data_IF_716488236214
#
_entry.id   IF_716488236214
#
_cell.length_a   1.000
_cell.length_b   1.000
_cell.length_c   1.000
_cell.angle_alpha   90.00
_cell.angle_beta   90.00
_cell.angle_gamma   90.00
#
_symmetry.space_group_name_H-M   'P 1'
#
loop_
_entity.id
_entity.type
_entity.pdbx_description
1 polymer ?
#
# COMPACT_ATOMS: atom_id res chain seq x y z
N UNK A 1 -17.69 31.75 -10.09
CA UNK A 1 -18.38 30.44 -10.73
C UNK A 1 -17.56 29.02 -9.92
N UNK A 2 -18.49 28.19 -9.59
CA UNK A 2 -17.87 27.46 -8.74
C UNK A 2 -16.76 26.26 -9.41
N UNK A 3 -16.04 26.20 -8.54
CA UNK A 3 -15.14 24.92 -9.52
C UNK A 3 -15.21 23.01 -9.22
N UNK A 4 -14.93 22.72 -10.36
CA UNK A 4 -15.96 20.91 -10.47
C UNK A 4 -14.85 20.34 -9.21
N UNK A 5 -15.66 19.24 -8.88
CA UNK A 5 -15.21 18.12 -7.76
C UNK A 5 -14.14 17.09 -8.70
N UNK A 6 -13.27 16.88 -8.64
CA UNK A 6 -12.68 16.20 -9.21
C UNK A 6 -12.13 14.92 -8.32
N UNK A 7 -11.18 14.11 -8.80
CA UNK A 7 -10.81 12.69 -7.86
C UNK A 7 -9.89 13.35 -6.72
N UNK A 8 -10.77 12.16 -5.98
CA UNK A 8 -9.92 12.87 -4.09
C UNK A 8 -10.83 14.15 -3.70
N UNK A 9 -11.80 14.78 -4.04
CA UNK A 9 -12.47 15.66 -3.36
C UNK A 9 -12.73 15.79 -1.82
N UNK A 10 -12.20 16.54 -1.05
CA UNK A 10 -12.40 16.42 0.10
C UNK A 10 -13.52 16.77 0.97
N UNK A 11 -14.26 16.42 1.60
CA UNK A 11 -15.28 16.47 3.00
C UNK A 11 -15.12 17.50 3.64
N UNK A 12 -15.92 18.28 3.91
CA UNK A 12 -16.10 18.62 5.72
C UNK A 12 -16.19 17.79 6.38
N UNK A 13 -16.57 16.48 6.44
CA UNK A 13 -16.81 15.89 6.94
C UNK A 13 -15.44 14.34 7.00
N UNK A 14 -14.43 15.16 6.60
CA UNK A 14 -12.93 14.91 6.61
C UNK A 14 -12.87 13.26 5.69
N UNK A 15 -13.96 13.04 4.62
CA UNK A 15 -13.49 12.09 3.76
C UNK A 15 -13.41 12.79 2.19
N UNK A 16 -13.08 11.47 1.54
CA UNK A 16 -13.19 12.12 -0.16
C UNK A 16 -13.31 10.84 -0.99
N UNK A 17 -14.27 11.92 -1.63
CA UNK A 17 -14.75 11.17 -2.86
C UNK A 17 -13.74 10.79 -3.85
N UNK A 18 -13.88 9.30 -4.29
CA UNK A 18 -13.23 8.91 -5.72
C UNK A 18 -14.01 9.04 -6.22
N UNK A 19 -13.73 9.28 -7.79
CA UNK A 19 -14.56 9.40 -8.87
C UNK A 19 -14.39 8.18 -9.48
N UNK A 20 -15.58 7.39 -9.86
CA UNK A 20 -15.55 5.69 -10.15
C UNK A 20 -15.42 5.76 -11.56
N UNK A 21 -15.45 7.12 -12.87
CA UNK A 21 -15.22 7.48 -14.06
C UNK A 21 -13.86 7.38 -14.55
N UNK A 22 -13.60 6.93 -15.73
CA UNK A 22 -12.06 6.98 -15.94
C UNK A 22 -11.69 7.48 -17.15
N UNK A 23 -12.54 8.93 -17.99
CA UNK A 23 -12.28 9.05 -19.44
C UNK A 23 -12.20 11.07 -18.92
N UNK A 24 -13.66 11.62 -18.39
CA UNK A 24 -13.27 12.61 -18.72
C UNK A 24 -12.27 13.10 -16.92
N UNK A 25 -11.16 13.73 -17.58
CA UNK A 25 -10.56 14.88 -16.45
C UNK A 25 -9.98 16.02 -16.49
N UNK A 26 -9.85 16.82 -15.22
CA UNK A 26 -9.17 18.11 -15.81
C UNK A 26 -7.97 18.04 -14.92
N UNK A 27 -6.83 18.73 -15.63
CA UNK A 27 -5.69 18.77 -15.19
C UNK A 27 -4.96 16.95 -14.78
N UNK A 28 -5.39 15.84 -15.45
CA UNK A 28 -4.97 14.61 -15.04
C UNK A 28 -5.96 14.10 -14.03
N UNK A 29 -7.35 15.16 -13.08
CA UNK A 29 -7.82 14.25 -11.97
C UNK A 29 -9.38 14.18 -12.42
N UNK A 30 -9.83 13.10 -12.72
CA UNK A 30 -10.96 12.19 -12.84
C UNK A 30 -11.96 13.63 -11.97
N UNK A 31 -13.32 13.76 -12.71
CA UNK A 31 -14.40 14.32 -12.43
C UNK A 31 -15.21 13.63 -11.67
N UNK A 32 -15.67 13.92 -10.27
CA UNK A 32 -16.89 13.64 -9.73
C UNK A 32 -18.30 13.70 -10.02
N UNK A 33 -18.79 12.68 -9.54
CA UNK A 33 -20.72 12.58 -10.88
C UNK A 33 -21.19 12.58 -9.88
N UNK A 34 -22.55 12.29 -9.58
CA UNK A 34 -23.53 12.01 -9.41
C UNK A 34 -23.99 10.98 -8.73
N UNK A 35 -23.81 10.03 -7.51
CA UNK A 35 -23.37 8.50 -7.58
C UNK A 35 -21.95 8.20 -6.72
N UNK A 36 -21.26 8.81 -7.37
CA UNK A 36 -19.76 8.77 -6.74
C UNK A 36 -19.69 9.41 -4.83
N UNK A 37 -18.80 8.46 -4.10
CA UNK A 37 -19.27 8.50 -2.64
C UNK A 37 -17.93 7.94 -1.72
N UNK A 38 -18.15 7.94 -0.81
CA UNK A 38 -17.38 7.47 0.30
C UNK A 38 -17.81 6.57 1.54
N UNK A 39 -17.17 6.30 2.12
CA UNK A 39 -17.54 5.45 3.49
C UNK A 39 -17.89 7.55 4.28
N UNK A 40 -18.54 7.71 4.97
CA UNK A 40 -18.23 9.29 5.71
C UNK A 40 -17.44 8.82 7.33
N UNK A 41 -16.14 9.40 7.45
CA UNK A 41 -15.42 8.99 8.70
C UNK A 41 -16.74 9.58 9.85
N UNK A 42 -17.15 11.09 9.40
CA UNK A 42 -18.06 11.66 10.83
C UNK A 42 -19.68 10.91 11.20
N UNK A 43 -20.55 10.45 10.03
CA UNK A 43 -21.25 10.05 9.88
C UNK A 43 -21.57 8.46 10.04
N UNK A 44 -20.06 7.54 10.17
CA UNK A 44 -20.18 6.22 9.83
C UNK A 44 -21.02 5.19 8.52
N UNK A 45 -21.72 6.24 8.03
CA UNK A 45 -22.37 5.64 6.69
C UNK A 45 -21.43 5.83 5.40
N UNK A 46 -22.23 4.86 4.37
CA UNK A 46 -21.74 4.94 2.94
C UNK A 46 -22.75 6.56 2.70
N UNK A 47 -21.91 7.29 1.84
CA UNK A 47 -22.77 8.73 1.26
C UNK A 47 -22.55 8.90 0.13
N UNK A 48 -23.52 9.17 -0.70
CA UNK A 48 -23.37 9.32 -2.09
C UNK A 48 -23.48 10.91 -2.67
N UNK A 49 -22.47 11.67 -3.33
CA UNK A 49 -22.76 12.98 -3.98
C UNK A 49 -24.19 13.01 -4.92
N UNK A 50 -24.83 14.34 -4.25
CA UNK A 50 -25.80 14.48 -4.65
C UNK A 50 -25.89 16.05 -5.27
N UNK A 51 -25.41 16.23 -6.69
CA UNK A 51 -25.18 17.49 -7.73
C UNK A 51 -26.34 18.61 -7.21
N UNK A 52 -26.21 19.67 -7.15
CA UNK A 52 -26.87 20.83 -7.14
C UNK A 52 -27.37 21.04 -8.78
N UNK A 53 -26.81 20.91 -9.75
CA UNK A 53 -27.03 21.17 -10.53
C UNK A 53 -27.00 20.48 -12.11
N UNK A 54 -27.43 20.22 -13.55
CA UNK A 54 -26.94 19.14 -14.22
C UNK A 54 -26.76 19.97 -15.64
N UNK A 55 -25.55 20.70 -15.30
CA UNK A 55 -25.09 21.86 -16.35
C UNK A 55 -23.99 21.18 -17.40
N UNK A 56 -23.62 20.06 -16.44
CA UNK A 56 -22.60 19.14 -17.19
C UNK A 56 -22.56 17.59 -17.01
N UNK A 57 -22.85 17.17 -18.09
CA UNK A 57 -23.09 15.75 -17.88
C UNK A 57 -21.76 15.10 -18.68
N UNK A 58 -21.50 13.46 -17.72
CA UNK A 58 -20.43 12.94 -18.46
C UNK A 58 -21.03 11.32 -17.92
N UNK A 59 -21.23 10.42 -19.23
CA UNK A 59 -21.48 9.10 -18.90
C UNK A 59 -22.96 9.25 -18.34
N UNK A 60 -24.05 10.03 -18.33
CA UNK A 60 -25.49 10.06 -17.88
C UNK A 60 -25.51 10.39 -16.29
N UNK A 61 -24.48 10.96 -16.32
CA UNK A 61 -24.31 11.38 -14.64
C UNK A 61 -24.19 12.98 -14.76
N UNK A 62 -24.41 14.03 -13.81
CA UNK A 62 -24.28 15.49 -13.80
C UNK A 62 -22.84 15.10 -13.06
N UNK A 63 -22.18 16.14 -13.20
CA UNK A 63 -20.93 16.71 -12.34
C UNK A 63 -21.01 17.45 -11.29
N UNK A 64 -20.01 16.99 -10.30
CA UNK A 64 -20.40 17.58 -9.42
C UNK A 64 -19.48 18.87 -8.74
N UNK A 65 -19.88 19.98 -7.85
CA UNK A 65 -19.22 21.11 -7.50
C UNK A 65 -18.59 21.22 -6.80
N UNK A 66 -17.76 22.09 -5.95
CA UNK A 66 -17.45 22.71 -5.02
C UNK A 66 -18.93 23.12 -4.43
N UNK A 67 -18.84 22.91 -2.89
CA UNK A 67 -19.99 23.05 -1.74
C UNK A 67 -21.56 22.01 -2.43
N UNK A 68 -21.15 21.28 -3.17
CA UNK A 68 -22.19 20.17 -3.35
C UNK A 68 -22.52 19.43 -1.99
N UNK A 69 -23.49 18.76 -1.67
CA UNK A 69 -23.78 18.20 -0.51
C UNK A 69 -23.87 16.30 -1.55
N UNK A 70 -23.45 15.76 -0.04
CA UNK A 70 -23.31 14.39 0.03
C UNK A 70 -24.94 13.71 0.38
N UNK A 71 -25.25 12.69 0.72
CA UNK A 71 -26.96 12.10 1.15
C UNK A 71 -26.53 12.13 2.67
N UNK A 72 -25.22 12.03 3.65
CA UNK A 72 -25.28 12.39 4.42
C UNK A 72 -24.77 13.75 5.47
N UNK A 73 -25.12 14.74 4.09
CA UNK A 73 -25.07 15.91 4.98
C UNK A 73 -23.89 16.79 4.13
N UNK A 74 -22.48 15.70 4.72
CA UNK A 74 -21.18 16.57 4.09
C UNK A 74 -21.46 17.39 2.74
N UNK A 75 -20.77 18.47 2.66
CA UNK A 75 -20.45 19.44 1.68
C UNK A 75 -19.05 19.27 1.37
N UNK A 76 -18.92 19.00 -0.02
CA UNK A 76 -17.37 19.29 -1.10
C UNK A 76 -17.24 20.91 -0.60
N UNK A 77 -15.55 20.65 -0.43
CA UNK A 77 -14.48 21.57 0.00
C UNK A 77 -14.25 21.64 -1.49
N UNK A 78 -13.12 22.92 -1.44
CA UNK A 78 -12.70 23.40 -2.77
C UNK A 78 -11.23 22.58 -2.56
N UNK A 79 -10.94 21.80 -4.09
CA UNK A 79 -9.52 21.23 -3.94
C UNK A 79 -8.33 21.94 -4.68
N UNK A 80 -8.99 22.96 -5.46
CA UNK A 80 -7.86 23.77 -6.34
C UNK A 80 -8.15 25.41 -6.15
N UNK A 81 -7.06 25.85 -5.96
CA UNK A 81 -7.12 27.46 -6.39
C UNK A 81 -6.58 27.47 -7.87
N UNK A 82 -7.79 27.64 -8.09
CA UNK A 82 -7.09 28.05 -10.54
C UNK A 82 -7.90 29.44 -10.15
N UNK A 83 -6.92 30.72 -10.45
CA UNK A 83 -7.00 31.59 -10.79
C UNK A 83 -7.36 31.78 -12.09
N UNK A 84 -8.62 31.91 -12.75
CA UNK A 84 -8.67 31.75 -14.14
C UNK A 84 -8.24 33.48 -14.55
N UNK A 85 -7.57 33.91 -15.17
CA UNK A 85 -7.37 35.10 -15.49
C UNK A 85 -8.44 34.98 -16.77
N UNK A 86 -8.74 36.35 -16.55
CA UNK A 86 -9.97 36.54 -17.35
C UNK A 86 -9.32 36.80 -19.22
N UNK A 87 -9.71 36.15 -20.21
CA UNK A 87 -8.97 36.63 -21.21
C UNK A 87 -10.08 37.49 -22.13
N UNK A 88 -10.09 38.98 -21.89
CA UNK A 88 -10.28 39.71 -22.82
C UNK A 88 -9.51 40.41 -23.32
N UNK A 89 -9.95 39.88 -24.71
CA UNK A 89 -8.96 40.39 -26.12
C UNK A 89 -9.84 41.38 -27.05
N UNK A 90 -8.75 42.52 -26.88
CA UNK A 90 -9.36 43.66 -27.78
C UNK A 90 -7.90 44.68 -28.09
N UNK A 91 -7.27 44.81 -29.27
CA UNK A 91 -6.57 45.99 -29.91
C UNK A 91 -5.56 46.51 -29.31
N UNK A 92 -4.44 46.30 -29.89
CA UNK A 92 -3.07 47.33 -29.83
C UNK A 92 -3.35 48.57 -30.14
N UNK A 93 -3.74 49.80 -29.00
CA UNK A 93 -2.96 50.96 -29.58
C UNK A 93 -2.46 51.59 -28.42
N UNK A 94 -1.16 51.98 -28.42
CA UNK A 94 0.35 52.43 -27.28
C UNK A 94 -0.25 53.84 -26.27
N UNK A 95 -0.29 53.52 -24.90
CA UNK A 95 0.15 54.38 -24.38
C UNK A 95 0.98 54.22 -23.13
N UNK A 96 1.84 54.29 -22.56
CA UNK A 96 2.28 54.23 -21.45
C UNK A 96 1.83 55.24 -20.00
N UNK A 97 1.70 54.98 -18.96
CA UNK A 97 3.13 55.52 -18.18
C UNK A 97 3.46 54.36 -16.75
N UNK A 98 4.96 54.67 -16.48
CA UNK A 98 5.53 54.16 -15.27
C UNK A 98 4.65 54.72 -14.14
N UNK A 99 4.66 53.40 -13.45
CA UNK A 99 4.75 54.11 -12.04
C UNK A 99 5.89 52.67 -10.83
N UNK A 100 6.35 53.22 -10.48
CA UNK A 100 7.12 52.75 -9.57
C UNK A 100 6.80 52.53 -7.95
N UNK A 101 6.74 51.98 -7.23
CA UNK A 101 5.83 51.22 -5.64
C UNK A 101 6.18 52.75 -4.67
N UNK A 102 4.75 52.73 -4.52
CA UNK A 102 5.21 53.42 -2.99
C UNK A 102 4.38 52.88 -1.61
N UNK A 103 5.36 52.45 -0.42
CA UNK A 103 5.10 52.35 0.25
C UNK A 103 3.64 53.29 0.98
N UNK A 104 2.84 52.22 1.98
CA UNK A 104 1.90 53.00 2.87
C UNK A 104 1.91 51.70 3.92
N UNK A 105 2.12 51.87 5.40
CA UNK A 105 1.65 51.19 6.17
C UNK A 105 0.39 51.81 6.60
N UNK A 106 -0.75 50.54 6.48
CA UNK A 106 -2.37 50.73 6.95
C UNK A 106 -2.19 49.45 7.73
N UNK A 107 -2.12 49.45 9.51
CA UNK A 107 -2.46 48.70 10.43
C UNK A 107 -4.02 48.16 10.11
N UNK A 108 -4.19 46.96 9.44
CA UNK A 108 -5.24 46.22 9.75
C UNK A 108 -4.63 45.40 10.85
N UNK A 109 -5.32 45.57 12.10
CA UNK A 109 -5.18 44.29 13.15
C UNK A 109 -6.89 43.59 12.66
N UNK A 110 -5.81 42.46 12.00
CA UNK A 110 -6.40 41.23 11.70
C UNK A 110 -5.48 40.18 12.54
N UNK A 111 -6.43 39.87 13.83
CA UNK A 111 -5.56 38.84 14.35
C UNK A 111 -6.15 37.38 13.68
N UNK A 112 -5.27 37.34 12.37
CA UNK A 112 -5.25 35.92 12.04
C UNK A 112 -3.86 35.60 12.79
N UNK A 113 -4.62 34.44 14.26
CA UNK A 113 -3.99 33.76 14.69
C UNK A 113 -3.59 32.66 13.64
N UNK A 114 -1.73 33.12 13.32
CA UNK A 114 -1.41 32.07 12.27
C UNK A 114 -1.69 30.68 12.89
N UNK A 115 -2.27 29.76 12.42
CA UNK A 115 -2.80 28.10 12.43
C UNK A 115 -1.24 27.78 11.71
N UNK A 116 -0.36 28.43 12.75
CA UNK A 116 0.58 27.33 12.74
C UNK A 116 0.07 25.84 13.26
N UNK A 117 0.11 25.09 11.93
CA UNK A 117 0.35 23.71 11.94
C UNK A 117 0.99 23.02 12.98
N UNK A 118 0.43 22.93 14.48
CA UNK A 118 1.60 22.64 15.67
C UNK A 118 2.38 21.40 15.31
N UNK A 119 3.75 21.67 15.62
CA UNK A 119 4.71 20.67 15.08
C UNK A 119 4.17 19.27 16.15
N UNK A 120 3.89 18.17 15.66
CA UNK A 120 3.91 17.16 16.26
C UNK A 120 5.10 16.25 16.02
N UNK A 121 5.51 15.55 17.83
CA UNK A 121 6.80 15.06 18.05
C UNK A 121 6.66 13.48 17.17
N UNK A 122 7.58 12.51 17.12
CA UNK A 122 7.41 11.70 15.86
C UNK A 122 8.51 11.79 14.94
N UNK A 123 8.52 10.48 14.60
CA UNK A 123 9.14 10.20 13.34
C UNK A 123 8.35 10.18 11.79
N UNK A 124 9.08 10.32 10.69
CA UNK A 124 8.50 10.93 9.61
C UNK A 124 8.70 9.95 8.10
N UNK A 125 7.68 9.23 7.51
CA UNK A 125 7.95 8.57 6.95
C UNK A 125 7.28 9.21 5.41
N UNK A 126 8.15 8.66 4.16
CA UNK A 126 7.18 8.82 2.79
C UNK A 126 6.05 7.88 3.16
N UNK A 127 5.19 7.70 2.69
CA UNK A 127 4.33 6.80 2.48
C UNK A 127 3.79 6.21 1.21
N UNK A 128 4.89 6.99 0.07
CA UNK A 128 4.94 5.96 -1.30
C UNK A 128 6.10 5.65 -1.70
N UNK A 129 7.05 5.83 -0.47
CA UNK A 129 9.00 4.91 -1.30
C UNK A 129 9.17 4.14 0.36
N UNK A 130 8.93 4.55 1.80
CA UNK A 130 9.14 4.02 3.28
C UNK A 130 10.15 5.01 3.29
N UNK A 131 11.05 5.86 3.00
CA UNK A 131 12.10 6.26 3.32
C UNK A 131 11.66 7.73 4.52
N UNK A 132 12.90 7.63 5.38
CA UNK A 132 12.49 8.42 6.03
C UNK A 132 12.79 10.28 6.15
N UNK A 133 11.76 11.27 6.09
CA UNK A 133 11.80 12.42 5.79
C UNK A 133 12.88 13.02 7.21
N UNK A 134 11.88 12.95 8.61
CA UNK A 134 12.92 13.04 9.62
C UNK A 134 11.94 12.89 10.69
N UNK A 135 12.57 13.85 11.97
CA UNK A 135 11.93 13.89 13.19
C UNK A 135 11.81 14.83 13.87
N UNK A 136 10.41 15.40 14.41
CA UNK A 136 10.54 16.50 15.54
C UNK A 136 10.63 15.72 16.82
N UNK A 137 11.20 17.04 18.08
CA UNK A 137 11.33 16.55 19.19
C UNK A 137 11.06 17.35 20.12
N UNK A 138 11.00 18.63 19.63
CA UNK A 138 10.15 19.95 20.22
C UNK A 138 8.79 20.40 20.04
N UNK A 139 7.98 19.65 19.59
CA UNK A 139 6.63 20.02 19.35
C UNK A 139 5.75 18.56 20.38
N UNK A 140 4.18 18.54 20.25
CA UNK A 140 3.28 17.87 21.05
C UNK A 140 3.08 16.49 20.49
N UNK A 141 2.61 16.24 21.68
CA UNK A 141 2.66 14.24 21.50
C UNK A 141 3.74 13.52 21.79
N UNK A 142 3.88 12.35 21.35
CA UNK A 142 4.99 11.53 22.04
C UNK A 142 5.74 11.31 21.10
N UNK A 143 7.37 11.45 21.56
CA UNK A 143 8.55 11.15 20.73
C UNK A 143 8.62 9.90 19.93
N UNK A 144 7.98 8.77 20.14
CA UNK A 144 8.21 7.60 19.62
C UNK A 144 7.31 7.59 18.45
N UNK A 145 6.18 8.48 18.46
CA UNK A 145 4.92 8.24 17.47
C UNK A 145 5.58 8.25 15.97
N UNK A 146 4.92 7.34 15.53
CA UNK A 146 5.18 7.44 13.85
C UNK A 146 4.19 8.04 12.87
N UNK A 147 4.64 8.50 11.98
CA UNK A 147 3.72 9.58 10.93
C UNK A 147 3.99 8.88 9.70
N UNK A 148 3.06 8.64 8.40
CA UNK A 148 3.38 8.71 7.27
C UNK A 148 2.91 9.89 6.77
N UNK A 149 3.56 10.57 5.61
CA UNK A 149 3.69 11.40 4.79
C UNK A 149 3.86 11.53 3.26
N UNK A 150 3.51 12.83 2.39
CA UNK A 150 3.66 12.93 1.12
C UNK A 150 5.07 13.64 0.86
N UNK A 151 6.41 13.28 1.48
CA UNK A 151 6.97 14.26 1.72
C UNK A 151 7.52 15.44 2.78
N UNK A 152 8.36 16.02 2.53
CA UNK A 152 8.66 17.49 3.48
C UNK A 152 8.53 18.56 2.53
N UNK A 153 8.45 19.69 2.96
CA UNK A 153 8.84 21.47 2.49
C UNK A 153 9.90 21.57 3.03
N UNK A 154 9.88 21.36 4.90
CA UNK A 154 11.11 21.62 5.13
C UNK A 154 11.50 20.50 6.24
N UNK A 155 12.52 20.60 7.43
CA UNK A 155 13.19 20.05 8.32
C UNK A 155 11.47 19.88 9.40
N UNK A 156 10.97 20.97 9.51
CA UNK A 156 9.93 20.97 10.35
C UNK A 156 8.47 20.72 9.76
N UNK A 157 8.45 20.56 8.81
CA UNK A 157 7.10 20.80 7.59
C UNK A 157 7.01 19.34 6.59
N UNK A 158 5.65 18.56 6.70
CA UNK A 158 6.00 17.67 6.67
C UNK A 158 4.09 17.68 5.72
N UNK A 159 4.15 16.87 4.38
CA UNK A 159 3.23 17.13 3.87
C UNK A 159 2.38 16.42 4.03
N UNK A 160 0.81 16.72 4.48
CA UNK A 160 -0.36 15.77 5.09
C UNK A 160 0.47 14.81 5.83
N UNK A 161 0.71 14.91 7.11
CA UNK A 161 1.11 13.69 7.81
C UNK A 161 0.14 13.31 8.09
N UNK A 162 -0.02 11.58 8.39
CA UNK A 162 -1.16 10.65 9.10
C UNK A 162 -0.17 9.66 10.04
N UNK A 163 -1.15 9.91 11.09
CA UNK A 163 -0.36 8.44 12.89
C UNK A 163 -0.42 7.32 12.02
N UNK A 164 0.58 6.85 11.96
CA UNK A 164 0.49 5.51 11.89
C UNK A 164 0.26 4.17 12.89
N UNK A 165 -0.53 4.89 14.29
CA UNK A 165 -0.78 4.39 15.48
C UNK A 165 -0.23 3.13 16.03
N UNK A 166 1.43 3.47 15.76
CA UNK A 166 2.37 2.22 16.01
C UNK A 166 3.63 3.35 16.89
N UNK A 167 4.97 2.69 17.16
CA UNK A 167 5.87 2.98 18.37
C UNK A 167 6.85 3.34 17.23
N UNK A 168 7.60 3.80 17.32
CA UNK A 168 8.90 3.68 15.93
C UNK A 168 9.71 2.70 16.24
N UNK A 169 10.15 2.22 17.49
CA UNK A 169 10.68 0.75 17.86
C UNK A 169 10.06 -0.62 16.99
N UNK A 170 8.69 -0.43 17.02
CA UNK A 170 7.76 -1.55 16.47
C UNK A 170 8.52 -1.69 15.21
N UNK A 171 7.69 -0.33 15.02
CA UNK A 171 7.52 -0.12 13.17
C UNK A 171 9.28 -0.68 12.92
N UNK A 172 10.15 -0.13 12.99
CA UNK A 172 11.58 -0.90 12.51
C UNK A 172 11.57 -2.30 12.80
N UNK A 173 11.46 -2.29 14.00
CA UNK A 173 11.44 -4.00 13.88
C UNK A 173 10.28 -4.96 12.84
N UNK A 174 9.05 -4.36 13.18
CA UNK A 174 8.05 -4.89 11.81
C UNK A 174 8.99 -4.84 10.50
N UNK A 175 9.46 -3.48 9.75
CA UNK A 175 9.86 -3.36 8.59
C UNK A 175 11.31 -4.24 8.45
N UNK A 176 12.45 -4.10 9.08
CA UNK A 176 13.21 -5.21 9.65
C UNK A 176 12.77 -6.75 9.17
N UNK A 177 11.86 -7.25 9.86
CA UNK A 177 11.44 -8.73 9.54
C UNK A 177 10.66 -8.97 8.18
N UNK A 178 9.81 -7.80 7.97
CA UNK A 178 9.65 -7.57 6.40
C UNK A 178 10.45 -7.75 5.03
N UNK A 179 11.43 -7.36 5.20
CA UNK A 179 12.83 -6.74 4.40
C UNK A 179 13.26 -7.93 4.28
N UNK A 180 13.49 -8.92 5.58
CA UNK A 180 14.36 -10.44 5.56
C UNK A 180 13.55 -11.10 5.27
N UNK A 181 12.14 -11.04 4.85
CA UNK A 181 10.77 -12.44 4.57
C UNK A 181 11.14 -12.04 2.97
N UNK A 182 11.39 -11.25 2.34
CA UNK A 182 11.37 -10.38 0.95
C UNK A 182 12.43 -11.17 0.24
N UNK A 183 12.04 -11.48 -0.79
CA UNK A 183 13.32 -12.18 -1.50
C UNK A 183 13.71 -11.36 -2.34
N UNK A 184 12.79 -10.85 -3.09
CA UNK A 184 13.11 -9.37 -4.01
C UNK A 184 12.98 -7.68 -3.77
N UNK A 185 13.60 -7.08 -3.87
CA UNK A 185 12.91 -5.23 -3.45
C UNK A 185 11.95 -5.23 -4.20
N UNK A 186 10.58 -5.78 -4.47
CA UNK A 186 9.41 -5.26 -5.13
C UNK A 186 8.50 -5.10 -4.24
N UNK A 187 7.66 -5.08 -4.65
CA UNK A 187 5.93 -5.14 -4.73
C UNK A 187 5.80 -5.92 -3.31
N UNK A 188 6.35 -7.48 -3.13
CA UNK A 188 6.43 -8.40 -2.37
C UNK A 188 6.70 -7.72 -1.04
N UNK A 189 7.46 -7.00 -0.69
CA UNK A 189 7.68 -6.45 0.71
C UNK A 189 6.59 -5.64 1.63
N UNK A 190 5.40 -5.23 0.32
CA UNK A 190 4.44 -4.69 0.42
C UNK A 190 3.26 -5.56 1.01
N UNK A 191 2.76 -6.77 0.20
CA UNK A 191 2.37 -8.20 0.40
C UNK A 191 2.37 -8.71 1.47
N UNK A 192 3.58 -9.21 1.78
CA UNK A 192 4.14 -10.43 3.12
C UNK A 192 3.65 -9.14 4.32
N UNK A 193 3.86 -7.62 4.39
CA UNK A 193 3.25 -6.75 4.83
C UNK A 193 1.82 -7.31 5.54
N UNK A 194 1.09 -7.06 4.17
CA UNK A 194 -0.50 -7.37 4.65
C UNK A 194 -0.71 -8.76 5.15
N UNK A 195 -0.09 -9.56 4.11
CA UNK A 195 -0.48 -11.25 4.92
C UNK A 195 -0.16 -11.21 6.34
N UNK A 196 0.95 -11.07 6.52
CA UNK A 196 1.15 -11.45 7.94
C UNK A 196 0.72 -10.26 9.01
N UNK A 197 -0.16 -9.61 8.67
CA UNK A 197 -1.19 -8.63 9.23
C UNK A 197 -2.52 -9.15 9.05
N UNK A 198 -2.91 -9.75 7.99
CA UNK A 198 -4.19 -10.53 7.66
C UNK A 198 -4.35 -11.91 8.85
N UNK A 199 -3.05 -12.63 9.00
CA UNK A 199 -2.53 -13.62 9.92
C UNK A 199 -2.79 -13.59 11.53
N UNK A 200 -2.18 -12.21 11.57
CA UNK A 200 -2.22 -11.20 13.24
C UNK A 200 -3.37 -11.39 13.61
N UNK A 201 -4.39 -10.73 12.56
CA UNK A 201 -5.77 -10.57 12.70
C UNK A 201 -6.67 -12.04 13.34
N UNK A 202 -6.18 -12.91 12.19
CA UNK A 202 -6.90 -14.25 12.39
C UNK A 202 -6.54 -14.94 14.04
N UNK A 203 -5.63 -14.69 14.43
CA UNK A 203 -5.13 -15.34 15.41
C UNK A 203 -5.14 -14.12 17.11
N UNK A 204 -5.57 -12.88 16.72
CA UNK A 204 -5.92 -11.89 17.28
C UNK A 204 -4.59 -11.52 18.47
N UNK A 205 -3.86 -10.85 17.58
CA UNK A 205 -2.32 -10.75 17.84
C UNK A 205 -2.10 -9.54 16.88
N UNK A 206 -1.61 -8.23 17.06
CA UNK A 206 -1.19 -7.05 16.47
C UNK A 206 0.15 -7.73 15.61
N UNK A 207 0.21 -6.47 14.27
CA UNK A 207 1.50 -7.25 13.60
C UNK A 207 2.84 -7.53 14.03
N UNK A 208 2.83 -6.33 15.33
CA UNK A 208 4.66 -6.77 15.79
C UNK A 208 4.79 -8.31 16.64
N UNK A 209 3.81 -8.20 17.12
CA UNK A 209 3.50 -9.14 18.35
C UNK A 209 3.26 -10.45 17.52
N UNK A 210 3.05 -10.52 16.50
CA UNK A 210 3.30 -11.83 15.67
C UNK A 210 4.56 -11.65 15.25
N UNK A 211 5.21 -10.91 14.11
CA UNK A 211 6.26 -11.01 13.63
C UNK A 211 7.46 -11.19 14.53
N UNK A 212 7.43 -11.18 15.66
CA UNK A 212 8.29 -11.15 16.82
C UNK A 212 8.21 -12.85 17.12
N UNK A 213 7.22 -13.24 17.01
CA UNK A 213 7.27 -14.72 17.62
C UNK A 213 8.15 -15.74 16.27
N UNK A 214 7.62 -16.85 16.14
CA UNK A 214 7.48 -18.52 14.85
C UNK A 214 7.50 -18.11 13.74
N UNK A 215 6.43 -17.11 13.79
CA UNK A 215 5.84 -16.86 12.55
C UNK A 215 6.77 -16.21 10.89
N UNK A 216 7.64 -15.50 11.34
CA UNK A 216 8.63 -15.11 10.72
C UNK A 216 10.02 -16.48 10.61
N UNK A 217 11.05 -16.87 10.18
CA UNK A 217 11.82 -17.56 9.40
C UNK A 217 12.98 -16.85 10.30
N UNK A 218 13.25 -15.68 10.29
CA UNK A 218 14.31 -14.84 10.63
C UNK A 218 14.72 -15.28 12.54
N UNK A 219 15.83 -15.45 12.79
CA UNK A 219 16.08 -15.59 13.58
C UNK A 219 16.20 -15.04 14.58
N UNK A 220 15.20 -15.56 16.14
CA UNK A 220 14.82 -14.26 17.38
C UNK A 220 15.92 -13.09 17.77
N UNK A 221 17.21 -13.62 17.69
CA UNK A 221 18.49 -12.74 18.28
C UNK A 221 18.57 -11.79 17.07
N UNK A 222 18.16 -11.79 15.51
CA UNK A 222 18.74 -10.97 14.70
C UNK A 222 17.21 -9.69 14.35
N UNK A 223 16.07 -10.07 15.07
CA UNK A 223 14.81 -9.33 14.58
C UNK A 223 15.12 -7.85 15.26
N UNK A 224 16.10 -7.08 14.95
CA UNK A 224 16.56 -5.82 15.67
C UNK A 224 15.61 -4.72 14.63
N UNK A 225 15.80 -3.47 15.25
CA UNK A 225 15.30 -2.45 14.68
C UNK A 225 16.21 -2.04 13.04
N UNK A 226 15.17 -1.94 11.98
CA UNK A 226 15.66 -1.44 11.32
C UNK A 226 16.27 -0.25 10.86
N UNK A 227 17.37 0.24 10.76
CA UNK A 227 18.00 1.90 10.84
C UNK A 227 17.09 3.03 9.92
N UNK A 228 16.76 4.20 10.18
CA UNK A 228 15.93 5.25 9.45
C UNK A 228 16.30 5.84 8.47
N UNK A 229 18.22 5.15 8.18
CA UNK A 229 18.71 5.96 6.87
C UNK A 229 20.30 4.79 7.18
N UNK A 230 20.95 4.24 5.43
CA UNK A 230 22.08 4.15 5.54
C UNK A 230 23.14 4.34 6.62
N UNK A 231 23.57 4.12 6.74
CA UNK A 231 25.17 4.36 7.81
C UNK A 231 26.34 5.13 6.46
N UNK A 232 26.79 5.28 7.09
CA UNK A 232 28.19 5.95 6.72
C UNK A 232 27.90 6.48 5.20
N UNK A 233 26.78 7.13 4.77
CA UNK A 233 26.60 7.51 3.27
C UNK A 233 26.60 6.34 1.95
N UNK A 234 26.40 5.15 2.60
CA UNK A 234 26.24 4.14 1.77
C UNK A 234 24.84 4.38 1.17
N UNK A 235 24.12 3.97 -0.25
CA UNK A 235 22.80 3.89 -0.90
C UNK A 235 22.17 3.01 0.28
N UNK A 236 20.81 3.49 0.66
CA UNK A 236 20.20 2.41 1.21
C UNK A 236 19.77 0.94 0.60
N UNK A 237 19.38 -0.33 1.40
CA UNK A 237 18.98 -1.64 0.66
C UNK A 237 17.52 -0.81 0.14
N UNK A 238 17.52 -1.03 -1.33
CA UNK A 238 16.01 -1.04 -1.72
C UNK A 238 14.87 -1.45 -1.33
N UNK A 239 15.08 -2.80 -0.64
CA UNK A 239 14.19 -3.59 0.60
C UNK A 239 13.63 -2.56 1.35
N UNK A 240 14.54 -2.01 1.87
CA UNK A 240 14.02 -1.12 3.58
C UNK A 240 13.47 0.05 2.96
N UNK A 241 13.23 0.64 2.20
CA UNK A 241 12.08 1.30 1.71
C UNK A 241 10.71 0.92 1.79
N UNK A 242 11.05 -0.44 0.81
CA UNK A 242 9.42 -1.49 0.21
C UNK A 242 8.93 -2.03 1.71
N UNK A 243 10.03 -2.12 2.32
CA UNK A 243 9.13 -2.82 3.67
C UNK A 243 9.04 -1.93 4.54
N UNK A 244 9.28 -0.83 5.12
CA UNK A 244 9.00 0.30 5.78
C UNK A 244 7.73 0.86 4.97
N UNK A 245 7.43 1.10 3.92
CA UNK A 245 6.12 1.50 3.23
C UNK A 245 5.01 0.49 3.03
N UNK A 246 5.40 -1.26 3.29
CA UNK A 246 4.17 -2.23 3.26
C UNK A 246 3.92 -1.94 4.68
N UNK A 247 4.94 -1.82 5.70
CA UNK A 247 3.92 -1.71 7.30
C UNK A 247 3.40 -0.79 7.96
N UNK A 248 3.87 1.12 6.96
CA UNK A 248 3.05 2.14 6.92
C UNK A 248 1.57 1.83 6.42
N UNK A 249 1.81 1.13 5.02
CA UNK A 249 0.22 1.04 4.53
C UNK A 249 -0.83 -0.02 5.58
N UNK A 250 -0.47 -1.10 6.16
CA UNK A 250 -1.14 -1.70 7.24
C UNK A 250 -1.57 -1.07 8.31
N UNK A 251 -0.67 -0.22 9.11
CA UNK A 251 -0.86 0.40 10.01
C UNK A 251 -2.12 1.81 9.79
N UNK A 252 -2.09 2.01 8.42
CA UNK A 252 -2.74 3.47 8.39
C UNK A 252 -4.17 2.73 7.40
N UNK A 253 -4.46 1.34 7.82
CA UNK A 253 -5.62 0.70 7.50
C UNK A 253 -5.70 0.86 5.88
N UNK A 254 -4.85 0.85 4.95
CA UNK A 254 -4.89 0.52 3.38
C UNK A 254 -5.40 -0.44 2.96
N UNK A 255 -6.11 -0.25 1.61
CA UNK A 255 -6.74 -1.69 1.02
C UNK A 255 -6.09 -2.91 0.35
N UNK A 256 -5.90 -3.52 1.19
CA UNK A 256 -5.35 -5.13 1.38
C UNK A 256 -5.26 -5.87 -0.42
N UNK A 257 -3.94 -5.53 -0.40
CA UNK A 257 -3.65 -6.22 -2.25
C UNK A 257 -3.73 -7.69 -2.19
N UNK A 258 -3.80 -8.31 -0.75
CA UNK A 258 -3.44 -9.88 -0.96
C UNK A 258 -4.93 -11.07 -1.20
N UNK A 259 -5.85 -10.26 -1.04
CA UNK A 259 -7.03 -10.60 -1.40
C UNK A 259 -7.44 -11.45 -0.16
N UNK A 260 -6.72 -10.97 1.32
CA UNK A 260 -7.01 -11.66 2.80
C UNK A 260 -6.23 -13.16 2.52
N UNK A 261 -4.86 -12.86 1.65
CA UNK A 261 -3.95 -14.28 2.58
C UNK A 261 -3.35 -14.19 3.67
N UNK A 262 -2.92 -15.05 4.20
CA UNK A 262 -2.13 -15.56 5.38
C UNK A 262 -1.15 -16.18 5.53
N UNK A 263 -0.79 -16.68 4.13
CA UNK A 263 0.68 -17.29 4.31
C UNK A 263 1.40 -16.55 2.86
N UNK A 264 2.57 -16.83 2.68
CA UNK A 264 3.00 -17.37 1.29
C UNK A 264 4.61 -18.15 1.16
N UNK A 265 4.39 -18.49 0.06
CA UNK A 265 5.68 -19.55 -0.26
C UNK A 265 6.68 -18.81 -1.50
N UNK A 266 7.73 -18.65 -1.46
CA UNK A 266 9.18 -18.59 -2.22
C UNK A 266 9.42 -19.43 -3.24
N UNK A 267 10.37 -19.22 -4.55
CA UNK A 267 10.36 -20.18 -5.25
C UNK A 267 10.78 -21.28 -4.77
N UNK A 268 11.05 -22.17 -3.72
CA UNK A 268 11.35 -22.96 -2.86
C UNK A 268 10.10 -24.23 -3.24
N UNK A 269 8.59 -23.79 -3.12
CA UNK A 269 7.24 -24.23 -3.30
C UNK A 269 7.20 -24.63 -4.83
N UNK A 270 7.37 -24.12 -5.81
CA UNK A 270 7.68 -24.34 -7.26
C UNK A 270 8.77 -25.19 -7.51
N UNK A 271 10.49 -25.23 -6.73
CA UNK A 271 11.48 -25.88 -7.35
C UNK A 271 11.23 -27.41 -6.45
N UNK A 272 10.47 -27.51 -5.02
CA UNK A 272 10.56 -28.71 -4.87
C UNK A 272 9.73 -29.70 -4.77
N UNK A 273 8.47 -29.25 -4.76
CA UNK A 273 6.89 -29.80 -5.17
C UNK A 273 6.63 -30.83 -3.72
N UNK A 274 6.88 -32.78 -4.70
CA UNK A 274 6.68 -33.76 -3.68
C UNK A 274 7.87 -33.79 -3.04
N UNK A 275 9.29 -33.43 -3.55
CA UNK A 275 11.06 -33.76 -3.33
C UNK A 275 11.85 -32.56 -3.19
N UNK A 276 11.02 -32.70 -1.49
CA UNK A 276 12.21 -30.81 -0.85
C UNK A 276 13.41 -32.09 -0.65
N UNK A 277 14.54 -30.88 0.07
CA UNK A 277 15.73 -31.59 0.04
C UNK A 277 15.84 -31.65 1.69
N UNK A 278 14.93 -31.98 2.60
CA UNK A 278 14.37 -32.49 3.67
C UNK A 278 14.26 -33.84 3.65
N UNK A 279 14.73 -35.13 4.26
CA UNK A 279 14.20 -36.75 4.30
C UNK A 279 13.60 -36.66 5.62
N UNK A 280 12.91 -37.86 5.44
CA UNK A 280 12.21 -38.83 6.37
C UNK A 280 13.40 -39.60 6.85
N UNK A 281 12.56 -40.43 7.95
CA UNK A 281 13.00 -41.39 8.95
C UNK A 281 14.17 -42.40 7.70
N UNK A 282 13.42 -43.18 7.16
CA UNK A 282 13.55 -43.51 5.94
C UNK A 282 14.37 -43.36 5.01
N UNK A 283 15.47 -42.62 4.74
CA UNK A 283 15.63 -41.67 3.34
C UNK A 283 14.79 -41.19 2.25
N UNK A 284 13.77 -41.37 2.52
CA UNK A 284 13.19 -40.55 1.31
C UNK A 284 12.70 -39.37 1.67
N UNK A 285 12.54 -38.41 0.30
CA UNK A 285 12.44 -37.30 0.15
C UNK A 285 11.09 -36.81 0.50
N UNK A 286 10.84 -35.75 1.76
CA UNK A 286 9.58 -34.91 2.09
C UNK A 286 8.73 -34.25 0.71
N UNK A 287 7.90 -34.05 1.07
CA UNK A 287 7.07 -32.96 0.14
C UNK A 287 7.37 -31.70 0.63
N UNK A 288 7.28 -31.01 -0.30
CA UNK A 288 7.18 -29.31 0.67
C UNK A 288 5.92 -29.39 1.45
N UNK A 289 6.33 -28.24 2.62
CA UNK A 289 5.49 -28.58 3.69
C UNK A 289 4.17 -28.40 3.02
N UNK A 290 3.82 -27.22 2.42
CA UNK A 290 2.23 -27.18 2.01
C UNK A 290 1.55 -28.50 1.36
N UNK A 291 2.14 -29.49 0.92
CA UNK A 291 1.94 -30.62 0.28
C UNK A 291 1.73 -32.10 1.49
N UNK A 292 2.22 -31.51 3.11
CA UNK A 292 1.86 -32.30 3.87
C UNK A 292 0.84 -31.29 4.82
N UNK A 293 0.76 -30.24 5.17
CA UNK A 293 0.02 -29.73 6.22
C UNK A 293 -1.42 -29.47 5.75
N UNK A 294 -1.61 -29.44 4.23
CA UNK A 294 -3.12 -29.37 4.07
C UNK A 294 -3.71 -30.07 3.03
N UNK A 295 -4.95 -30.34 3.30
CA UNK A 295 -5.51 -31.29 2.35
C UNK A 295 -5.64 -31.34 1.04
N UNK A 296 -5.28 -30.05 0.50
CA UNK A 296 -6.00 -29.95 -0.81
C UNK A 296 -5.29 -28.39 -1.03
N UNK A 297 -4.63 -28.33 -2.44
CA UNK A 297 -3.56 -26.96 -2.86
C UNK A 297 -4.72 -26.66 -4.25
N UNK A 298 -4.72 -25.51 -4.55
CA UNK A 298 -5.57 -24.77 -5.11
C UNK A 298 -4.88 -23.86 -6.15
N UNK A 299 -4.23 -23.55 -7.16
CA UNK A 299 -3.70 -22.88 -7.73
C UNK A 299 -4.43 -22.05 -8.90
N UNK A 300 -4.96 -20.66 -9.10
CA UNK A 300 -5.73 -20.70 -10.61
C UNK A 300 -4.76 -20.21 -11.55
N UNK A 301 -4.86 -20.55 -12.83
CA UNK A 301 -4.10 -20.66 -13.75
C UNK A 301 -3.35 -19.24 -13.81
N UNK A 302 -3.53 -18.09 -14.43
CA UNK A 302 -2.91 -16.86 -14.23
C UNK A 302 -2.25 -16.63 -12.73
N UNK A 303 -2.77 -17.03 -11.78
CA UNK A 303 -1.90 -16.74 -10.62
C UNK A 303 -0.79 -17.80 -10.73
N UNK A 304 -0.46 -19.59 -10.71
CA UNK A 304 0.40 -19.92 -11.39
C UNK A 304 1.81 -19.08 -12.39
N UNK A 305 1.03 -18.77 -13.62
CA UNK A 305 1.72 -18.86 -14.68
C UNK A 305 2.96 -17.23 -14.52
N UNK A 306 1.78 -16.11 -13.59
CA UNK A 306 2.94 -14.92 -12.89
C UNK A 306 3.58 -15.59 -12.08
N UNK A 307 3.67 -16.21 -11.59
CA UNK A 307 4.23 -16.83 -10.15
C UNK A 307 5.29 -17.84 -10.81
N UNK A 308 5.84 -18.23 -12.07
CA UNK A 308 5.98 -19.51 -12.80
C UNK A 308 7.16 -18.19 -13.30
N UNK A 309 6.45 -17.13 -14.04
CA UNK A 309 7.21 -16.04 -15.00
C UNK A 309 8.14 -15.41 -13.37
N UNK A 310 7.60 -14.97 -12.87
CA UNK A 310 8.75 -14.12 -11.58
C UNK A 310 9.15 -14.82 -11.30
N UNK A 311 9.19 -16.44 -11.31
CA UNK A 311 10.27 -17.46 -10.67
C UNK A 311 11.52 -17.59 -11.82
N UNK A 312 10.83 -17.97 -13.17
CA UNK A 312 11.83 -17.64 -14.08
C UNK A 312 12.42 -16.51 -14.36
N UNK A 313 12.41 -15.36 -14.39
CA UNK A 313 12.84 -14.19 -14.10
C UNK A 313 14.14 -14.14 -12.85
N UNK A 314 14.33 -14.65 -11.78
CA UNK A 314 15.00 -15.00 -10.67
C UNK A 314 15.83 -15.75 -11.23
N UNK A 315 15.38 -16.68 -11.61
CA UNK A 315 15.98 -18.25 -12.13
C UNK A 315 16.23 -18.70 -13.59
N UNK A 316 16.87 -17.95 -14.28
CA UNK A 316 16.74 -17.65 -15.69
C UNK A 316 16.49 -19.35 -16.53
N UNK A 317 18.10 -19.85 -15.18
CA UNK A 317 18.24 -20.95 -15.85
C UNK A 317 17.38 -21.93 -15.82
N UNK A 318 15.43 -21.89 -15.20
CA UNK A 318 15.01 -22.95 -14.85
C UNK A 318 15.57 -24.06 -13.42
N UNK A 319 15.96 -23.93 -12.69
CA UNK A 319 16.69 -24.55 -11.40
C UNK A 319 17.43 -23.31 -10.62
N UNK A 320 16.85 -24.35 -9.62
CA UNK A 320 17.48 -22.83 -8.20
C UNK A 320 18.27 -24.13 -7.19
N UNK A 321 19.37 -23.50 -6.69
CA UNK A 321 20.36 -24.41 -5.79
C UNK A 321 19.87 -24.15 -4.47
N UNK A 322 19.79 -25.41 -3.67
CA UNK A 322 19.25 -25.30 -2.06
C UNK A 322 20.02 -26.91 -1.49
N UNK A 323 21.10 -26.50 -0.70
CA UNK A 323 22.12 -26.82 0.10
C UNK A 323 22.69 -28.14 -1.10
N UNK A 324 23.24 -27.60 -1.69
CA UNK A 324 24.42 -28.20 -2.66
C UNK A 324 23.56 -28.95 -3.86
N UNK A 325 22.36 -29.20 -3.84
CA UNK A 325 21.60 -29.90 -4.81
C UNK A 325 20.74 -29.08 -5.76
N UNK A 326 20.39 -29.06 -6.99
CA UNK A 326 19.82 -28.08 -8.00
C UNK A 326 18.37 -28.85 -8.58
N UNK A 327 17.72 -28.35 -8.32
CA UNK A 327 15.93 -28.40 -8.65
C UNK A 327 15.21 -27.65 -9.28
N UNK A 328 14.17 -28.21 -10.28
CA UNK A 328 14.04 -27.82 -11.48
C UNK A 328 12.92 -27.10 -10.97
N UNK A 329 12.55 -25.84 -11.83
CA UNK A 329 11.51 -24.75 -11.59
C UNK A 329 10.62 -25.09 -13.24
N UNK A 330 9.49 -25.19 -12.82
CA UNK A 330 8.66 -25.87 -11.69
C UNK A 330 9.21 -27.37 -11.79
N UNK A 331 8.96 -27.86 -10.76
CA UNK A 331 8.81 -29.56 -10.41
C UNK A 331 7.91 -30.00 -10.68
N UNK A 332 8.31 -31.91 -11.10
CA UNK A 332 7.42 -32.55 -11.79
C UNK A 332 5.68 -32.89 -11.87
N UNK A 333 5.62 -32.29 -10.42
CA UNK A 333 3.98 -32.42 -9.94
C UNK A 333 3.06 -31.42 -10.56
N UNK A 334 3.89 -30.12 -10.94
CA UNK A 334 2.80 -28.78 -11.64
C UNK A 334 3.19 -29.07 -13.20
N UNK A 335 3.89 -30.27 -14.07
CA UNK A 335 3.85 -30.36 -15.04
C UNK A 335 3.00 -31.49 -15.38
N UNK A 336 2.41 -32.65 -14.49
CA UNK A 336 1.48 -33.74 -14.60
C UNK A 336 0.32 -33.06 -15.34
N UNK A 337 -0.62 -33.08 -16.11
CA UNK A 337 -1.76 -32.59 -16.40
C UNK A 337 -2.87 -33.32 -16.23
N UNK A 338 -2.93 -34.01 -14.89
CA UNK A 338 -3.70 -34.41 -14.21
C UNK A 338 -3.79 -33.56 -13.27
N UNK A 339 -3.30 -32.75 -12.78
CA UNK A 339 -2.98 -31.75 -11.50
C UNK A 339 -4.03 -30.62 -12.27
N UNK A 340 -4.19 -30.58 -13.94
CA UNK A 340 -4.89 -29.31 -14.49
C UNK A 340 -6.18 -29.31 -14.80
N UNK A 341 -6.82 -30.17 -15.04
CA UNK A 341 -7.80 -30.75 -15.45
C UNK A 341 -9.24 -29.97 -15.41
N UNK A 342 -9.07 -28.84 -14.44
CA UNK A 342 -10.15 -28.13 -14.59
C UNK A 342 -9.97 -26.60 -15.01
N UNK A 343 -8.83 -26.49 -15.38
CA UNK A 343 -8.13 -25.02 -15.87
C UNK A 343 -7.13 -24.78 -14.79
N UNK A 344 -7.48 -24.93 -13.33
CA UNK A 344 -6.98 -24.75 -12.45
C UNK A 344 -5.08 -25.63 -11.69
N UNK A 345 -4.83 -25.28 -10.97
CA UNK A 345 -3.73 -26.54 -10.51
C UNK A 345 -4.40 -27.01 -9.22
N UNK A 346 -4.59 -28.34 -9.58
CA UNK A 346 -5.24 -28.82 -8.12
C UNK A 346 -4.82 -30.17 -7.98
N UNK A 347 -4.05 -29.99 -6.48
CA UNK A 347 -3.66 -31.21 -5.92
C UNK A 347 -4.62 -31.69 -4.35
N UNK A 348 -4.72 -32.61 -4.77
CA UNK A 348 -5.24 -33.55 -3.14
C UNK A 348 -3.97 -34.34 -2.28
N UNK A 349 -3.59 -34.01 -1.39
CA UNK A 349 -2.43 -34.06 -0.77
C UNK A 349 -2.30 -35.71 0.39
N UNK A 350 -3.55 -36.13 0.40
CA UNK A 350 -3.43 -37.29 1.58
C UNK A 350 -3.56 -36.90 2.32
N UNK A 351 -3.29 -35.82 3.41
CA UNK A 351 -2.98 -35.04 4.48
C UNK A 351 -4.66 -35.43 5.01
N UNK A 352 -4.56 -35.52 6.11
CA UNK A 352 -5.85 -35.95 7.51
C UNK A 352 -6.05 -34.49 7.58
N UNK A 353 -5.70 -33.74 7.94
CA UNK A 353 -6.40 -32.28 8.49
C UNK A 353 -7.33 -31.58 7.44
N UNK A 354 -7.99 -31.10 7.93
CA UNK A 354 -8.92 -30.70 7.25
C UNK A 354 -9.06 -29.06 6.50
N UNK A 355 -7.90 -28.52 6.26
CA UNK A 355 -7.64 -27.37 6.34
C UNK A 355 -6.87 -27.70 4.37
N UNK A 356 -7.61 -26.52 3.42
CA UNK A 356 -6.89 -26.51 1.82
C UNK A 356 -6.57 -25.04 1.73
N UNK A 357 -5.15 -25.24 0.81
CA UNK A 357 -4.44 -23.67 0.43
C UNK A 357 -5.36 -23.97 -0.74
N UNK A 358 -5.41 -22.02 -1.22
CA UNK A 358 -5.74 -21.31 -2.11
C UNK A 358 -5.24 -20.62 -2.09
N UNK A 359 -4.13 -20.28 -3.61
CA UNK A 359 -3.58 -19.09 -4.11
C UNK A 359 -4.63 -17.81 -4.33
N UNK A 360 -3.89 -16.56 -4.02
CA UNK A 360 -4.79 -15.76 -4.29
C UNK A 360 -4.14 -14.53 -5.25
N UNK A 361 -2.94 -14.41 -4.73
CA UNK A 361 -2.45 -13.41 -5.55
C UNK A 361 -1.10 -13.82 -5.58
N UNK A 362 -0.06 -12.90 -6.43
CA UNK A 362 1.36 -13.25 -6.57
C UNK A 362 2.48 -12.01 -6.72
N UNK A 363 3.44 -11.71 -6.27
CA UNK A 363 4.10 -10.61 -6.48
C UNK A 363 5.69 -10.92 -6.59
N UNK A 364 6.40 -10.63 -7.02
CA UNK A 364 8.03 -10.80 -8.07
C UNK A 364 7.29 -12.42 -8.17
N UNK A 365 8.58 -13.32 -7.22
CA UNK A 365 8.79 -14.68 -6.94
C UNK A 365 8.16 -15.05 -5.89
N UNK A 366 7.31 -14.41 -5.29
CA UNK A 366 6.51 -15.13 -4.31
C UNK A 366 4.98 -15.49 -4.34
N UNK A 367 3.85 -16.28 -3.95
CA UNK A 367 3.20 -16.71 -4.13
C UNK A 367 2.40 -16.64 -2.78
N UNK A 368 0.96 -15.60 -2.44
CA UNK A 368 0.45 -15.42 -1.30
C UNK A 368 -1.09 -16.55 -1.28
N UNK A 369 -1.15 -17.24 0.00
CA UNK A 369 -2.25 -18.05 -0.13
C UNK A 369 -3.40 -17.85 1.27
N UNK A 370 -4.57 -17.92 0.79
CA UNK A 370 -5.37 -18.10 1.85
C UNK A 370 -5.59 -19.27 2.17
N UNK A 371 -5.72 -20.06 3.51
CA UNK A 371 -5.65 -21.11 4.26
C UNK A 371 -7.93 -20.97 4.46
N UNK A 372 -7.84 -21.96 4.29
CA UNK A 372 -9.74 -22.39 4.46
C UNK A 372 -9.38 -23.61 5.26
#
# INVERSE_FOLDING_TARGET
MKGFAIHNAPTDHSGRIPSTQVRSSQEGNLFVRAGDGHFCPKCKVWSTVQPSHNHVIFDDKPVAYVDDILSCGARILPQQSHVVGGSGGANLRSSTPVFQPISSQQNLNNNLTDNKNELLNGYYYNINTGLYEGRISNGKGNLEDVYACNGKKSDSEFISPQYANITHKKFQECSRVVSHESGTATIECIYIAFTANNYAKQVEKDLHSLLMSGYSTMPKGTKTPLPDKPANGKAEDPKYGLARKGVLKVCLGEADPTDGSTHWDGTDFLAWGLESPYKYKDNTNKPHAKFREYKKITIPKSVYDEFLAGSLKEYPKGRVKYSGVFYDIPANVFKDQKNWTTGNFEYNTGSKVSKSLTAKVTAGHTIFWRAA
#
